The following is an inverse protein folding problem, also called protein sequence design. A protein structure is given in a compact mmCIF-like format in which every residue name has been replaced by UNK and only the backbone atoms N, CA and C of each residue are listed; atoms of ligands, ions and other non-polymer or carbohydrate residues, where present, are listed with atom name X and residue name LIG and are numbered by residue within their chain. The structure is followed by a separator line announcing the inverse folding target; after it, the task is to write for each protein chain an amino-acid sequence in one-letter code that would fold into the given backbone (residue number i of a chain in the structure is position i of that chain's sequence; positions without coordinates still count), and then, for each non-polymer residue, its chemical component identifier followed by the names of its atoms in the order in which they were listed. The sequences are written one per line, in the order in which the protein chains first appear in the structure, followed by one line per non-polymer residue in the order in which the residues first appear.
data_IF_887011744934
#
_entry.id   IF_887011744934
#
_cell.length_a   1.000
_cell.length_b   1.000
_cell.length_c   1.000
_cell.angle_alpha   90.00
_cell.angle_beta   90.00
_cell.angle_gamma   90.00
#
_symmetry.space_group_name_H-M   'P 1'
#
loop_
_entity.id
_entity.type
_entity.pdbx_description
1 polymer ?
#
# COMPACT_ATOMS: atom_id res chain seq x y z
N UNK A 1 6.52 -19.11 24.79
CA UNK A 1 6.25 -17.64 25.04
C UNK A 1 5.15 -17.56 24.05
N UNK A 2 3.60 -16.86 24.17
CA UNK A 2 3.06 -16.28 23.15
C UNK A 2 3.67 -14.95 23.52
N UNK A 3 4.09 -14.53 22.27
CA UNK A 3 4.04 -12.63 22.46
C UNK A 3 2.55 -12.57 22.17
N UNK A 4 2.17 -11.17 23.14
CA UNK A 4 0.61 -10.78 22.91
C UNK A 4 0.83 -9.76 21.65
N UNK A 5 0.14 -9.48 21.25
CA UNK A 5 0.02 -8.46 19.74
C UNK A 5 0.33 -7.06 20.14
N UNK A 6 -0.19 -6.83 21.23
CA UNK A 6 0.47 -5.64 22.25
C UNK A 6 1.91 -5.35 21.94
N UNK A 7 2.28 -6.48 22.80
CA UNK A 7 4.12 -6.25 22.72
C UNK A 7 4.35 -6.21 21.41
N UNK A 8 4.24 -7.05 20.27
CA UNK A 8 4.44 -6.64 19.18
C UNK A 8 4.70 -5.33 18.56
N UNK A 9 3.03 -5.20 18.74
CA UNK A 9 3.00 -3.17 18.54
C UNK A 9 4.01 -2.42 19.16
N UNK A 10 4.52 -2.43 20.30
CA UNK A 10 5.17 -1.73 21.50
C UNK A 10 6.29 -1.67 20.77
N UNK A 11 7.03 -2.99 20.44
CA UNK A 11 8.41 -3.13 20.07
C UNK A 11 8.49 -2.22 18.80
N UNK A 12 7.65 -2.40 17.98
CA UNK A 12 7.97 -2.38 16.85
C UNK A 12 7.82 -0.84 16.35
N UNK A 13 6.52 -0.07 17.88
CA UNK A 13 6.99 1.43 17.70
C UNK A 13 8.31 1.71 18.43
N UNK A 14 9.00 1.20 19.39
CA UNK A 14 10.02 1.47 19.67
C UNK A 14 11.15 1.44 18.53
N UNK A 15 11.27 -0.08 17.94
CA UNK A 15 12.26 0.12 16.78
C UNK A 15 12.00 0.79 16.04
N UNK A 16 11.11 1.19 15.36
CA UNK A 16 10.75 2.33 13.85
C UNK A 16 11.34 3.80 14.54
N UNK A 17 10.77 3.58 16.00
CA UNK A 17 11.63 5.12 16.61
C UNK A 17 13.25 5.13 15.98
N UNK A 18 14.00 4.14 16.55
CA UNK A 18 14.95 3.79 16.46
C UNK A 18 15.84 3.80 16.07
N UNK A 19 15.22 3.08 14.63
CA UNK A 19 15.70 3.17 13.20
C UNK A 19 15.50 4.03 12.30
N UNK A 20 14.60 5.29 12.85
CA UNK A 20 14.28 6.97 12.29
C UNK A 20 15.72 7.57 12.55
N UNK A 21 15.76 6.99 13.81
CA UNK A 21 16.68 8.10 14.57
C UNK A 21 17.88 7.75 14.09
N UNK A 22 18.32 6.99 13.54
CA UNK A 22 19.54 6.17 12.95
C UNK A 22 19.61 6.54 11.76
N UNK A 23 18.81 6.42 10.95
CA UNK A 23 18.86 6.32 9.14
C UNK A 23 18.68 7.89 9.10
N UNK A 24 18.14 9.03 9.83
CA UNK A 24 18.00 10.54 9.53
C UNK A 24 19.61 10.98 9.60
N UNK A 25 20.29 10.28 10.53
CA UNK A 25 21.69 11.21 10.92
C UNK A 25 22.88 10.46 9.58
N UNK A 26 22.53 9.47 9.15
CA UNK A 26 22.79 9.11 8.12
C UNK A 26 22.74 8.96 6.59
N UNK A 27 21.47 9.31 6.01
CA UNK A 27 20.69 9.24 4.95
C UNK A 27 20.18 10.72 4.91
N UNK A 28 19.98 11.27 3.82
CA UNK A 28 19.53 12.19 3.45
C UNK A 28 18.18 11.83 3.15
N UNK A 29 16.53 12.06 3.64
CA UNK A 29 15.79 11.99 3.76
C UNK A 29 14.61 13.05 3.81
N UNK A 30 13.27 13.04 3.39
CA UNK A 30 12.58 14.39 3.08
C UNK A 30 11.60 14.21 4.29
N UNK A 31 11.28 13.66 5.44
CA UNK A 31 10.74 14.07 6.75
C UNK A 31 11.17 13.13 7.91
N UNK A 32 11.19 13.12 9.04
CA UNK A 32 11.89 12.15 10.12
C UNK A 32 10.39 11.55 10.39
N UNK A 33 9.25 12.23 10.98
CA UNK A 33 8.11 11.94 10.85
C UNK A 33 7.63 10.68 9.91
N UNK A 34 7.90 11.28 8.45
CA UNK A 34 7.19 10.13 7.17
C UNK A 34 7.91 8.97 7.01
N UNK A 35 9.65 9.12 7.41
CA UNK A 35 10.43 8.23 7.79
C UNK A 35 10.09 7.23 8.74
N UNK A 36 9.56 7.79 10.05
CA UNK A 36 8.87 6.84 11.20
C UNK A 36 8.05 6.03 10.75
N UNK A 37 7.01 6.97 10.16
CA UNK A 37 5.30 6.13 9.84
C UNK A 37 5.56 5.15 8.32
N UNK A 38 6.45 5.46 7.53
CA UNK A 38 7.04 4.51 6.78
C UNK A 38 7.88 2.98 7.04
N UNK A 39 8.54 2.97 8.52
CA UNK A 39 8.91 1.99 8.68
C UNK A 39 8.40 1.09 9.34
N UNK A 40 7.28 1.40 10.37
CA UNK A 40 6.70 1.26 11.47
C UNK A 40 5.67 0.75 10.54
N UNK A 41 4.79 1.01 9.62
CA UNK A 41 3.74 0.63 8.82
C UNK A 41 5.20 -0.63 7.85
N UNK A 42 5.62 -0.74 7.54
CA UNK A 42 6.89 -1.64 6.67
C UNK A 42 6.90 -2.96 8.20
N UNK A 43 7.08 -2.38 8.81
CA UNK A 43 7.73 -3.60 10.11
C UNK A 43 6.63 -3.91 10.89
N UNK A 44 5.34 -3.60 10.98
CA UNK A 44 3.97 -3.83 11.26
C UNK A 44 3.26 -4.40 10.51
N UNK A 45 3.26 -4.36 9.41
CA UNK A 45 2.77 -5.10 8.46
C UNK A 45 2.97 -6.40 7.93
N UNK A 46 4.93 -6.59 8.63
CA UNK A 46 5.63 -7.76 8.18
C UNK A 46 5.46 -8.50 9.24
N UNK A 47 4.99 -7.85 10.09
CA UNK A 47 5.03 -8.75 11.78
C UNK A 47 4.14 -9.56 11.99
N UNK A 48 2.74 -8.55 11.45
CA UNK A 48 1.55 -9.18 11.30
C UNK A 48 1.32 -10.43 10.26
N UNK A 49 1.89 -10.47 9.00
CA UNK A 49 1.67 -11.35 7.76
C UNK A 49 2.25 -12.76 8.26
N UNK A 50 3.87 -12.58 9.48
CA UNK A 50 4.41 -13.58 9.04
C UNK A 50 3.67 -13.95 10.63
N UNK A 51 2.86 -13.58 11.70
CA UNK A 51 2.47 -14.04 12.85
C UNK A 51 1.06 -14.90 12.53
N UNK A 52 0.34 -13.98 11.36
CA UNK A 52 -1.00 -14.31 11.31
C UNK A 52 -1.21 -15.35 10.12
N UNK A 53 -0.36 -15.31 8.80
CA UNK A 53 -0.33 -15.89 7.64
C UNK A 53 -0.93 -16.71 7.41
N UNK A 54 -0.92 -17.77 8.34
CA UNK A 54 -0.72 -19.32 8.25
C UNK A 54 -2.17 -19.16 8.98
N UNK A 55 -2.29 -18.85 10.23
CA UNK A 55 -3.96 -18.91 10.50
C UNK A 55 -5.22 -18.39 10.52
N UNK A 56 -5.20 -17.04 9.84
CA UNK A 56 -5.68 -16.09 9.46
C UNK A 56 -6.24 -15.54 8.02
N UNK A 57 -6.21 -16.39 6.83
CA UNK A 57 -6.46 -16.35 5.82
C UNK A 57 -6.43 -14.93 4.79
N UNK A 58 -8.23 -14.84 5.18
CA UNK A 58 -8.72 -13.47 4.80
C UNK A 58 -8.40 -12.49 5.31
N UNK A 59 -7.62 -12.27 6.24
CA UNK A 59 -6.78 -11.35 7.21
C UNK A 59 -5.33 -10.50 6.83
N UNK A 60 -4.59 -11.68 6.20
CA UNK A 60 -4.02 -11.93 4.77
C UNK A 60 -3.52 -10.22 4.31
N UNK A 61 -4.17 -9.77 3.28
CA UNK A 61 -4.46 -8.92 2.45
C UNK A 61 -4.58 -7.55 3.10
N UNK A 62 -4.70 -7.20 4.42
CA UNK A 62 -4.79 -6.44 5.07
C UNK A 62 -3.27 -6.07 5.84
N UNK A 63 -2.60 -6.73 5.84
CA UNK A 63 -1.47 -6.53 6.13
C UNK A 63 -0.41 -6.96 5.65
N UNK A 64 -0.29 -7.33 4.22
CA UNK A 64 0.25 -6.96 3.06
C UNK A 64 0.07 -5.43 2.32
N UNK A 65 -1.49 -4.93 2.28
CA UNK A 65 -1.48 -3.75 1.65
C UNK A 65 -0.66 -3.04 2.78
N UNK A 66 -0.46 -2.80 4.21
CA UNK A 66 -0.42 -2.21 4.86
C UNK A 66 1.58 -2.21 5.37
N UNK A 67 2.03 -3.36 4.89
CA UNK A 67 3.48 -3.49 4.49
C UNK A 67 3.73 -2.87 2.93
N UNK A 68 3.37 -3.19 1.93
CA UNK A 68 3.70 -2.37 0.76
C UNK A 68 3.32 -1.48 0.40
N UNK A 69 2.23 -0.45 1.52
CA UNK A 69 2.24 0.61 1.40
C UNK A 69 3.46 1.51 2.57
N UNK A 70 4.08 0.46 3.18
CA UNK A 70 5.28 1.26 3.93
C UNK A 70 6.28 1.15 3.10
N UNK A 71 6.83 0.29 2.65
CA UNK A 71 7.36 0.41 1.78
C UNK A 71 7.41 1.31 0.60
N UNK A 72 6.02 1.48 0.12
CA UNK A 72 6.19 2.64 -1.06
C UNK A 72 6.47 4.18 -0.14
N UNK A 73 5.69 4.57 1.13
CA UNK A 73 6.33 5.37 1.93
C UNK A 73 7.62 5.44 2.15
N UNK A 74 8.75 4.71 2.13
CA UNK A 74 10.20 4.78 1.92
C UNK A 74 10.89 4.93 0.71
N UNK A 75 10.10 4.81 -0.11
CA UNK A 75 10.98 5.29 -1.30
C UNK A 75 10.18 6.60 -1.86
N UNK A 76 9.72 7.33 -1.40
CA UNK A 76 9.25 8.63 -1.20
C UNK A 76 9.96 9.83 -0.47
N UNK A 77 10.34 8.32 0.85
CA UNK A 77 11.22 9.20 2.35
C UNK A 77 12.53 9.42 1.16
N UNK A 78 13.25 8.35 0.80
CA UNK A 78 14.53 8.52 0.48
C UNK A 78 14.68 9.19 -0.86
N UNK A 79 13.50 10.03 -1.39
CA UNK A 79 13.40 10.31 -2.52
C UNK A 79 13.64 9.97 -4.34
N UNK A 80 13.49 8.57 -3.99
CA UNK A 80 13.16 7.93 -5.38
C UNK A 80 12.59 8.49 -6.04
N UNK A 81 10.90 9.13 -5.71
CA UNK A 81 10.45 9.24 -6.31
C UNK A 81 9.85 10.81 -5.64
N UNK A 82 9.57 12.16 -6.30
CA UNK A 82 9.00 12.89 -5.24
C UNK A 82 8.04 13.11 -4.62
N UNK A 83 7.89 13.57 -3.34
CA UNK A 83 6.95 13.87 -2.89
C UNK A 83 5.60 14.49 -2.98
N UNK A 84 4.79 14.10 -3.78
CA UNK A 84 3.81 14.88 -4.12
C UNK A 84 2.73 14.28 -3.90
N UNK A 85 0.97 14.39 -3.96
CA UNK A 85 -0.32 14.09 -3.33
C UNK A 85 -0.48 12.33 -4.41
N UNK A 86 0.07 13.01 -5.92
CA UNK A 86 -0.27 12.11 -6.63
C UNK A 86 0.65 10.92 -6.70
N UNK A 87 1.89 10.79 -6.38
CA UNK A 87 2.35 9.62 -6.20
C UNK A 87 2.21 8.89 -5.03
N UNK A 88 1.70 10.04 -3.88
CA UNK A 88 1.05 9.16 -2.63
C UNK A 88 0.26 8.05 -2.96
N UNK A 89 -1.34 8.49 -4.20
CA UNK A 89 -2.03 8.09 -4.23
C UNK A 89 -2.19 6.94 -5.40
N UNK A 90 -0.51 6.85 -6.24
CA UNK A 90 -0.46 6.07 -7.11
C UNK A 90 0.17 5.05 -6.15
N UNK A 91 1.04 5.06 -5.45
CA UNK A 91 1.51 4.36 -4.67
C UNK A 91 0.56 3.64 -3.60
N UNK A 92 -0.49 3.79 -3.59
CA UNK A 92 -1.41 3.43 -2.26
C UNK A 92 -2.11 2.14 -3.32
N UNK A 93 -2.40 2.90 -4.72
CA UNK A 93 -3.64 2.38 -5.22
C UNK A 93 -2.63 1.27 -5.60
N UNK A 94 -1.33 1.19 -5.70
CA UNK A 94 -0.15 0.41 -6.80
C UNK A 94 -0.22 -0.66 -5.71
N UNK A 95 -0.15 -0.66 -4.12
CA UNK A 95 0.43 -1.20 -2.79
C UNK A 95 -0.98 -2.36 -2.94
N UNK A 96 -2.45 -1.54 -3.24
CA UNK A 96 -3.32 -2.41 -2.79
C UNK A 96 -3.56 -3.17 -3.86
N UNK A 97 -3.25 -2.81 -5.22
CA UNK A 97 -3.25 -3.46 -6.35
C UNK A 97 -2.22 -5.07 -6.34
N UNK A 98 -1.51 -4.78 -5.96
CA UNK A 98 -0.34 -5.86 -5.92
C UNK A 98 -0.54 -6.83 -4.52
N UNK A 99 -1.15 -5.90 -3.29
CA UNK A 99 -1.62 -7.29 -2.58
C UNK A 99 -2.99 -8.15 -2.61
N UNK A 100 -3.63 -7.19 -3.42
CA UNK A 100 -4.82 -8.19 -4.01
C UNK A 100 -4.23 -9.39 -5.35
N UNK A 101 -3.49 -9.40 -5.76
CA UNK A 101 -2.71 -9.98 -6.81
C UNK A 101 -1.94 -11.41 -6.14
N UNK A 102 -1.05 -10.57 -4.92
CA UNK A 102 -0.14 -11.66 -3.89
C UNK A 102 -1.40 -12.50 -3.47
N UNK A 103 -2.21 -11.85 -2.75
CA UNK A 103 -3.23 -12.91 -1.96
C UNK A 103 -4.10 -13.53 -3.02
N UNK A 104 -4.40 -13.12 -4.08
CA UNK A 104 -5.33 -13.77 -5.02
C UNK A 104 -4.76 -15.11 -5.86
N UNK A 105 -3.07 -15.05 -5.93
CA UNK A 105 -2.42 -15.70 -6.78
C UNK A 105 -1.88 -17.00 -5.85
N UNK A 106 -0.85 -16.81 -4.91
CA UNK A 106 -0.58 -17.19 -4.03
C UNK A 106 -0.67 -18.03 -2.42
N UNK A 107 -2.44 -17.10 -2.19
CA UNK A 107 -2.87 -17.50 -0.70
C UNK A 107 -3.87 -17.75 -0.86
N UNK A 108 -4.44 -18.07 -1.92
CA UNK A 108 -6.54 -17.85 -1.85
C UNK A 108 -6.79 -18.42 -2.96
N UNK A 109 -5.91 -18.30 -3.84
CA UNK A 109 -6.20 -18.98 -5.43
C UNK A 109 -7.83 -18.36 -5.76
N UNK A 110 -7.60 -17.17 -5.77
CA UNK A 110 -9.01 -15.94 -6.11
C UNK A 110 -8.96 -15.41 -7.25
N UNK A 111 -9.12 -16.20 -8.55
CA UNK A 111 -9.66 -15.10 -9.52
C UNK A 111 -10.65 -13.95 -9.37
N UNK A 112 -11.73 -13.80 -7.94
CA UNK A 112 -12.17 -12.20 -8.21
C UNK A 112 -10.51 -11.71 -7.29
N UNK A 113 -10.03 -11.78 -6.45
CA UNK A 113 -8.41 -11.37 -6.01
C UNK A 113 -8.13 -10.92 -6.80
N UNK A 114 -7.68 -11.74 -7.90
CA UNK A 114 -6.74 -11.57 -8.98
C UNK A 114 -7.42 -10.36 -9.77
N UNK A 115 -8.62 -10.28 -10.39
CA UNK A 115 -9.12 -8.80 -10.71
C UNK A 115 -9.58 -7.96 -10.17
N UNK A 116 -9.86 -7.83 -8.93
CA UNK A 116 -9.48 -6.40 -7.86
C UNK A 116 -8.01 -5.95 -8.13
N UNK A 117 -6.66 -6.54 -8.08
CA UNK A 117 -5.90 -6.66 -8.39
C UNK A 117 -5.00 -5.92 -9.51
N UNK A 118 -5.68 -6.38 -10.63
CA UNK A 118 -5.56 -6.27 -11.63
C UNK A 118 -6.47 -4.63 -12.11
N UNK A 119 -7.34 -4.49 -11.73
CA UNK A 119 -7.81 -3.02 -11.91
C UNK A 119 -7.52 -2.04 -11.00
N UNK A 120 -6.59 -2.38 -9.77
CA UNK A 120 -6.65 -1.20 -8.60
C UNK A 120 -4.70 -1.10 -9.58
N UNK A 121 -3.58 -2.16 -10.13
CA UNK A 121 -2.37 -1.72 -10.51
C UNK A 121 -2.71 -1.41 -12.13
N UNK A 122 -3.82 -1.32 -12.79
CA UNK A 122 -4.06 -0.46 -13.75
C UNK A 122 -4.55 0.80 -13.52
N UNK A 123 -5.46 1.24 -12.35
CA UNK A 123 -5.53 2.11 -12.24
C UNK A 123 -4.53 3.44 -11.36
N UNK A 124 -3.03 2.64 -10.61
CA UNK A 124 -1.89 2.74 -10.84
C UNK A 124 -1.11 3.33 -11.80
N UNK A 125 -1.14 2.27 -12.61
CA UNK A 125 -0.53 2.94 -14.13
C UNK A 125 -1.15 4.24 -14.86
N UNK A 126 -2.19 3.99 -14.68
CA UNK A 126 -2.89 5.34 -15.30
C UNK A 126 -2.70 6.19 -15.16
N UNK A 127 -2.67 6.60 -13.53
CA UNK A 127 -1.86 7.41 -12.89
C UNK A 127 -0.15 8.05 -13.21
N UNK A 128 0.39 6.89 -13.26
CA UNK A 128 2.08 7.01 -13.34
C UNK A 128 2.44 7.22 -14.66
N UNK A 129 1.92 6.31 -15.92
CA UNK A 129 2.00 6.61 -17.45
C UNK A 129 2.70 7.77 -18.08
N UNK A 130 1.47 8.82 -17.77
CA UNK A 130 1.10 9.87 -18.66
C UNK A 130 2.39 10.87 -17.45
N UNK A 131 2.62 10.68 -16.74
CA UNK A 131 3.85 11.28 -16.12
C UNK A 131 5.26 10.76 -16.50
N UNK A 132 5.45 9.35 -16.74
CA UNK A 132 6.42 9.12 -17.14
C UNK A 132 6.76 9.24 -18.82
N UNK A 133 5.55 9.35 -19.54
CA UNK A 133 5.59 9.87 -21.21
C UNK A 133 5.32 11.15 -21.16
N UNK A 134 5.15 11.91 -20.29
CA UNK A 134 5.34 13.30 -20.79
C UNK A 134 4.27 13.63 -21.86
N UNK A 135 2.64 12.75 -21.97
CA UNK A 135 1.44 13.32 -22.58
C UNK A 135 0.68 14.60 -22.21
N UNK A 136 -0.29 15.27 -23.52
CA UNK A 136 -0.24 16.60 -23.51
C UNK A 136 -1.50 16.65 -22.60
N UNK A 137 -1.12 17.55 -22.04
CA UNK A 137 -2.01 18.41 -21.26
C UNK A 137 -3.77 18.40 -20.31
N UNK A 138 -4.24 18.45 -21.85
CA UNK A 138 -5.89 18.82 -22.07
C UNK A 138 -6.54 17.60 -22.02
N UNK A 139 -6.06 16.27 -22.27
CA UNK A 139 -6.99 15.06 -22.01
C UNK A 139 -6.56 15.06 -20.45
N UNK A 140 -5.10 14.75 -19.92
CA UNK A 140 -4.65 14.28 -18.89
C UNK A 140 -5.34 15.07 -17.68
N UNK A 141 -5.80 16.28 -18.14
CA UNK A 141 -6.07 17.24 -17.29
C UNK A 141 -7.89 16.82 -17.19
N UNK A 142 -8.85 16.40 -18.25
CA UNK A 142 -10.16 15.66 -17.76
C UNK A 142 -9.76 14.49 -17.35
N UNK A 143 -8.92 13.75 -17.16
CA UNK A 143 -8.74 12.10 -16.83
C UNK A 143 -8.60 12.58 -15.19
N UNK A 144 -7.35 13.28 -14.70
CA UNK A 144 -7.12 13.92 -13.32
C UNK A 144 -8.55 14.09 -12.72
N UNK A 145 -9.34 15.29 -13.48
CA UNK A 145 -9.94 15.70 -12.64
C UNK A 145 -11.21 14.68 -12.07
N UNK A 146 -11.67 13.71 -13.33
CA UNK A 146 -12.98 13.20 -13.33
C UNK A 146 -12.91 11.84 -13.31
N UNK A 147 -11.69 11.43 -14.05
CA UNK A 147 -11.81 9.79 -14.29
C UNK A 147 -11.07 8.90 -12.67
N UNK A 148 -9.59 9.28 -12.74
CA UNK A 148 -9.40 8.87 -11.69
C UNK A 148 -9.95 8.90 -10.01
N UNK A 149 -10.34 9.93 -9.56
CA UNK A 149 -11.44 9.86 -8.28
C UNK A 149 -12.84 9.17 -8.55
N UNK A 150 -13.31 9.08 -9.55
CA UNK A 150 -14.29 7.98 -10.07
C UNK A 150 -14.00 6.88 -9.69
N UNK A 151 -12.71 6.21 -10.81
CA UNK A 151 -12.38 4.76 -10.19
C UNK A 151 -11.69 4.33 -8.89
N UNK A 152 -11.31 5.52 -8.22
CA UNK A 152 -11.18 5.29 -6.28
C UNK A 152 -12.86 5.40 -5.71
N UNK A 153 -13.53 5.68 -6.43
CA UNK A 153 -14.82 5.43 -5.75
C UNK A 153 -15.46 3.84 -5.82
N UNK A 154 -15.57 4.04 -7.13
CA UNK A 154 -16.19 2.66 -7.82
C UNK A 154 -15.12 1.18 -7.02
N UNK A 155 -14.01 1.48 -6.86
CA UNK A 155 -13.03 0.25 -6.52
C UNK A 155 -13.28 0.31 -5.32
N UNK A 156 -13.61 1.31 -4.53
CA UNK A 156 -13.55 1.52 -2.63
C UNK A 156 -15.15 0.75 -2.42
N UNK A 157 -16.12 1.10 -3.20
CA UNK A 157 -17.66 0.36 -3.45
C UNK A 157 -17.26 -1.19 -3.58
N UNK A 158 -16.69 -1.26 -4.89
CA UNK A 158 -16.60 -2.77 -4.76
C UNK A 158 -15.88 -3.72 -3.74
N UNK A 159 -15.39 -2.76 -2.71
CA UNK A 159 -14.77 -3.48 -1.80
C UNK A 159 -15.45 -3.63 -0.67
N UNK A 160 -16.18 -1.94 -0.15
CA UNK A 160 -16.77 -2.90 1.15
C UNK A 160 -18.41 -3.16 0.29
N UNK A 161 -18.85 -3.60 -0.78
CA UNK A 161 -20.30 -4.57 -0.85
C UNK A 161 -20.26 -5.61 -0.38
N UNK A 162 -20.95 -6.14 0.18
CA UNK A 162 -21.12 -7.42 0.97
C UNK A 162 -21.88 -7.92 -0.49
N UNK A 163 -20.69 -8.80 -0.71
CA UNK A 163 -21.36 -10.09 -2.05
C UNK A 163 -22.45 -10.94 -0.76
N UNK A 164 -23.65 -11.13 -0.87
CA UNK A 164 -24.41 -11.85 -0.49
C UNK A 164 -24.10 -13.59 -1.25
N UNK A 165 -23.70 -14.02 -0.54
CA UNK A 165 -23.52 -15.54 -0.48
C UNK A 165 -24.93 -16.37 -1.05
N UNK A 166 -25.14 -16.64 -2.06
CA UNK A 166 -26.33 -17.41 -2.46
C UNK A 166 -25.71 -18.87 -2.12
N UNK A 167 -26.17 -19.23 -0.87
CA UNK A 167 -26.03 -20.54 -0.64
C UNK A 167 -26.28 -21.25 -1.48
#
# INVERSE_FOLDING_TARGET
MNLTESKVFSGILVISLGLTLLIKEVATIHDAFGLFVAIFFTLIGFAFFTMRGYSHKNEIISYLVVFLFGLSLLTLEFNILPFDTLNIIFLLALSVGLSYLIYGSVVKFSIKAIWTGIIFTAIALLIFLPKALAIEDIFWFSVKRYIIPILLIVGGIFIILPTRRKE
#
